data_IF_017894913225
#
_entry.id   IF_017894913225
#
_cell.length_a   1.000
_cell.length_b   1.000
_cell.length_c   1.000
_cell.angle_alpha   90.00
_cell.angle_beta   90.00
_cell.angle_gamma   90.00
#
_symmetry.space_group_name_H-M   'P 1'
#
loop_
_entity.id
_entity.type
_entity.pdbx_description
1 polymer ?
#
# COMPACT_ATOMS: atom_id res chain seq x y z
N UNK A 1 -13.43 -5.01 2.67
CA UNK A 1 -12.70 -5.89 3.08
C UNK A 1 -13.35 -6.83 3.74
N UNK A 2 -14.77 -7.20 4.72
CA UNK A 2 -14.99 -7.95 5.22
C UNK A 2 -16.23 -8.90 4.18
N UNK A 3 -16.52 -8.12 3.11
CA UNK A 3 -17.38 -9.17 1.52
C UNK A 3 -15.87 -9.11 0.96
N UNK A 4 -15.06 -9.37 0.95
CA UNK A 4 -14.13 -9.71 0.72
C UNK A 4 -13.25 -11.09 0.97
N UNK A 5 -13.25 -11.28 2.36
CA UNK A 5 -12.83 -11.95 3.05
C UNK A 5 -14.43 -13.32 2.79
N UNK A 6 -15.32 -12.21 2.89
CA UNK A 6 -16.63 -13.39 3.09
C UNK A 6 -16.79 -14.40 1.88
N UNK A 7 -16.24 -13.49 0.59
CA UNK A 7 -16.38 -14.64 -0.68
C UNK A 7 -14.98 -15.17 -0.87
N UNK A 8 -14.13 -15.13 -0.64
CA UNK A 8 -12.83 -15.81 0.07
C UNK A 8 -13.14 -17.14 0.59
N UNK A 9 -13.96 -17.29 1.21
CA UNK A 9 -14.53 -18.08 2.62
C UNK A 9 -15.41 -19.07 1.80
N UNK A 10 -16.64 -18.02 1.29
CA UNK A 10 -17.37 -19.12 0.33
C UNK A 10 -16.98 -19.40 -0.39
N UNK A 11 -15.89 -19.10 -1.41
CA UNK A 11 -15.46 -19.73 -3.14
C UNK A 11 -14.55 -20.81 -2.41
N UNK A 12 -13.92 -20.58 -0.96
CA UNK A 12 -12.92 -21.93 -0.25
C UNK A 12 -14.02 -23.22 -0.40
N UNK A 13 -14.93 -23.18 0.95
CA UNK A 13 -15.77 -23.64 1.09
C UNK A 13 -16.79 -24.52 -0.16
N UNK A 14 -17.20 -23.92 -1.24
CA UNK A 14 -17.30 -24.58 -2.45
C UNK A 14 -16.28 -25.48 -3.23
N UNK A 15 -15.55 -24.93 -3.16
CA UNK A 15 -14.28 -25.77 -3.58
C UNK A 15 -14.22 -27.17 -3.19
N UNK A 16 -14.05 -26.73 -1.59
CA UNK A 16 -13.99 -28.33 -0.56
C UNK A 16 -14.72 -29.01 -0.91
N UNK A 17 -16.54 -28.44 -1.17
CA UNK A 17 -17.22 -29.32 -1.35
C UNK A 17 -17.52 -30.03 -2.68
N UNK A 18 -17.38 -29.34 -3.61
CA UNK A 18 -17.15 -30.30 -5.23
C UNK A 18 -15.60 -31.08 -4.99
N UNK A 19 -14.97 -31.29 -4.33
CA UNK A 19 -13.59 -32.10 -4.20
C UNK A 19 -14.22 -32.94 -3.35
N UNK A 20 -15.26 -32.83 -2.38
CA UNK A 20 -15.70 -33.66 -1.72
C UNK A 20 -16.90 -35.01 -2.46
N UNK A 21 -17.37 -34.15 -3.56
CA UNK A 21 -18.41 -34.86 -4.51
C UNK A 21 -17.63 -35.54 -5.40
N UNK A 22 -16.38 -35.64 -5.83
CA UNK A 22 -15.58 -36.05 -6.80
C UNK A 22 -15.10 -37.06 -6.19
N UNK A 23 -14.84 -37.64 -4.93
CA UNK A 23 -14.59 -38.53 -3.87
C UNK A 23 -15.87 -38.94 -3.72
N UNK A 24 -17.04 -38.74 -3.72
CA UNK A 24 -18.23 -39.60 -3.46
C UNK A 24 -18.83 -39.93 -4.82
N UNK A 25 -18.42 -39.52 -6.06
CA UNK A 25 -18.86 -40.13 -7.19
C UNK A 25 -18.06 -41.23 -7.64
N UNK A 26 -16.43 -41.02 -7.11
CA UNK A 26 -15.47 -42.27 -7.25
C UNK A 26 -15.71 -43.42 -6.40
N UNK A 27 -16.25 -43.25 -5.67
CA UNK A 27 -16.44 -44.46 -4.44
C UNK A 27 -17.81 -44.84 -5.21
N UNK A 28 -18.89 -44.36 -5.52
CA UNK A 28 -19.96 -44.80 -5.71
C UNK A 28 -19.85 -45.58 -7.20
N UNK A 29 -18.81 -44.99 -8.25
CA UNK A 29 -18.32 -45.93 -9.49
C UNK A 29 -17.31 -46.98 -9.00
N UNK A 30 -17.10 -47.10 -8.59
CA UNK A 30 -15.81 -48.36 -7.57
C UNK A 30 -14.38 -47.65 -8.52
N UNK A 31 -14.43 -46.28 -9.06
CA UNK A 31 -13.38 -45.72 -9.58
C UNK A 31 -13.47 -46.12 -10.68
N UNK A 32 -14.27 -45.97 -11.53
CA UNK A 32 -14.60 -46.11 -13.04
C UNK A 32 -15.09 -44.70 -13.25
N UNK A 33 -14.86 -44.51 -14.56
CA UNK A 33 -14.92 -43.26 -15.36
C UNK A 33 -16.60 -43.32 -15.75
N UNK A 34 -16.99 -42.55 -15.20
CA UNK A 34 -19.07 -42.61 -15.06
C UNK A 34 -19.52 -40.92 -15.74
N UNK A 35 -20.70 -40.81 -16.50
CA UNK A 35 -21.22 -39.59 -16.46
C UNK A 35 -20.80 -38.56 -15.14
N UNK A 36 -21.54 -39.17 -13.91
CA UNK A 36 -21.46 -38.39 -12.65
C UNK A 36 -20.23 -38.01 -11.79
N UNK A 37 -18.87 -39.11 -12.45
CA UNK A 37 -17.65 -38.76 -11.93
C UNK A 37 -17.42 -37.59 -13.26
N UNK A 38 -17.29 -37.47 -14.29
CA UNK A 38 -17.46 -36.44 -15.20
C UNK A 38 -17.90 -35.56 -14.61
N UNK A 39 -19.31 -34.95 -14.49
CA UNK A 39 -20.21 -34.00 -14.32
C UNK A 39 -19.69 -33.59 -13.05
N UNK A 40 -19.06 -34.23 -12.09
CA UNK A 40 -18.37 -33.77 -10.71
C UNK A 40 -16.76 -33.15 -11.39
N UNK A 41 -16.16 -33.63 -11.75
CA UNK A 41 -14.92 -33.10 -11.89
C UNK A 41 -14.80 -31.99 -12.72
N UNK A 42 -15.86 -31.56 -14.07
CA UNK A 42 -15.93 -30.48 -14.11
C UNK A 42 -16.60 -28.98 -13.36
N UNK A 43 -17.36 -29.25 -12.86
CA UNK A 43 -17.80 -28.79 -10.98
C UNK A 43 -16.71 -28.60 -10.32
N UNK A 44 -15.95 -29.47 -10.17
CA UNK A 44 -14.74 -29.11 -9.18
C UNK A 44 -13.72 -28.60 -9.98
N UNK A 45 -13.65 -28.24 -11.08
CA UNK A 45 -12.57 -27.11 -11.70
C UNK A 45 -13.29 -25.82 -11.98
N UNK A 46 -15.07 -25.87 -12.71
CA UNK A 46 -14.97 -24.71 -12.36
C UNK A 46 -14.98 -24.04 -10.58
N UNK A 47 -15.62 -25.00 -9.78
CA UNK A 47 -15.28 -24.21 -8.34
C UNK A 47 -13.69 -23.65 -7.82
N UNK A 48 -12.50 -24.26 -8.26
CA UNK A 48 -11.36 -24.32 -8.36
C UNK A 48 -11.58 -23.20 -9.11
N UNK A 49 -11.50 -22.62 -10.33
CA UNK A 49 -11.51 -21.10 -10.85
C UNK A 49 -12.20 -20.30 -9.80
N UNK A 50 -13.49 -20.29 -9.43
CA UNK A 50 -13.88 -19.39 -8.82
C UNK A 50 -12.93 -19.33 -7.33
N UNK A 51 -12.71 -20.04 -6.94
CA UNK A 51 -11.89 -20.30 -5.58
C UNK A 51 -10.67 -18.95 -6.06
N UNK A 52 -9.77 -19.65 -7.16
CA UNK A 52 -8.20 -19.12 -8.03
C UNK A 52 -8.77 -17.34 -8.12
N UNK A 53 -9.91 -16.97 -8.65
CA UNK A 53 -10.14 -15.81 -8.59
C UNK A 53 -10.61 -14.92 -7.42
N UNK A 54 -11.11 -15.41 -6.67
CA UNK A 54 -11.53 -15.10 -5.15
C UNK A 54 -10.04 -14.66 -4.85
N UNK A 55 -8.92 -16.00 -4.60
CA UNK A 55 -7.98 -15.39 -3.89
C UNK A 55 -7.12 -14.14 -4.68
N UNK A 56 -6.97 -14.21 -5.84
CA UNK A 56 -6.58 -12.80 -7.07
C UNK A 56 -7.17 -11.28 -6.34
N UNK A 57 -8.21 -11.69 -6.06
CA UNK A 57 -8.99 -10.20 -6.23
C UNK A 57 -8.94 -9.69 -4.12
N UNK A 58 -8.36 -10.81 -3.26
CA UNK A 58 -8.18 -10.92 -1.96
C UNK A 58 -6.41 -10.29 -1.77
N UNK A 59 -5.64 -10.64 -2.64
CA UNK A 59 -4.28 -9.98 -3.23
C UNK A 59 -4.41 -8.59 -3.43
N UNK A 60 -5.25 -8.60 -4.73
CA UNK A 60 -5.42 -6.95 -5.09
C UNK A 60 -6.28 -5.93 -3.91
N UNK A 61 -7.08 -6.35 -2.96
CA UNK A 61 -6.83 -6.12 -1.96
C UNK A 61 -6.04 -5.48 -1.04
N UNK A 62 -5.34 -6.60 -0.45
CA UNK A 62 -4.22 -6.37 0.28
C UNK A 62 -3.17 -5.35 0.05
N UNK A 63 -3.03 -5.13 -1.51
CA UNK A 63 -2.10 -4.44 -2.21
C UNK A 63 -2.74 -2.91 -2.18
N UNK A 64 -4.33 -2.64 -2.31
CA UNK A 64 -4.55 -1.53 -2.68
C UNK A 64 -4.34 -0.91 -0.66
N UNK A 65 -4.34 -2.14 -0.03
CA UNK A 65 -4.63 -1.58 1.33
C UNK A 65 -2.70 -0.53 1.72
N UNK A 66 -1.91 -1.69 1.58
CA UNK A 66 -0.59 -1.39 1.50
C UNK A 66 -0.44 -0.30 0.72
N UNK A 67 -0.88 0.17 -0.56
CA UNK A 67 -0.74 1.19 -1.23
C UNK A 67 -1.07 2.61 -0.22
N UNK A 68 -2.44 2.49 0.02
CA UNK A 68 -3.02 3.23 0.97
C UNK A 68 -2.41 3.41 2.13
N UNK A 69 -2.19 2.68 2.71
CA UNK A 69 -1.11 3.06 3.76
C UNK A 69 0.22 3.68 3.69
N UNK A 70 0.68 3.33 2.64
CA UNK A 70 2.20 3.65 2.26
C UNK A 70 2.14 5.11 1.73
N UNK A 71 0.67 5.70 0.93
CA UNK A 71 0.61 7.10 0.57
C UNK A 71 0.12 7.55 2.08
N UNK A 72 -0.37 7.64 2.33
CA UNK A 72 -1.14 8.01 4.24
C UNK A 72 0.26 8.17 4.92
N UNK A 73 1.37 7.66 4.92
CA UNK A 73 2.63 8.06 5.39
C UNK A 73 3.70 8.89 4.50
N UNK A 74 3.11 9.34 3.46
CA UNK A 74 4.41 10.18 2.23
C UNK A 74 3.42 11.78 2.76
N UNK A 75 2.71 12.12 3.29
CA UNK A 75 1.75 13.36 3.10
C UNK A 75 2.03 13.86 4.79
N UNK A 76 2.45 13.81 5.34
CA UNK A 76 3.29 14.66 6.86
C UNK A 76 4.73 14.55 6.78
N UNK A 77 5.07 15.38 5.90
CA UNK A 77 6.66 16.11 5.97
C UNK A 77 6.50 17.57 5.21
N UNK A 78 5.64 18.02 4.31
CA UNK A 78 5.62 19.17 3.27
C UNK A 78 4.16 20.23 3.71
N UNK A 79 3.24 19.74 4.55
CA UNK A 79 1.90 20.55 4.32
C UNK A 79 1.02 20.59 5.31
N UNK A 80 1.34 21.61 6.66
CA UNK A 80 0.99 21.44 7.70
C UNK A 80 -0.86 22.20 7.27
N UNK A 81 -1.40 20.59 7.83
CA UNK A 81 -3.46 20.52 8.04
C UNK A 81 -3.44 20.15 9.22
N UNK A 82 -3.71 21.15 9.98
CA UNK A 82 -4.10 20.99 11.27
C UNK A 82 -5.24 20.18 11.21
N UNK A 83 -5.24 19.20 12.31
CA UNK A 83 -6.65 18.62 12.67
C UNK A 83 -7.22 19.64 13.51
N UNK A 84 -8.75 19.70 13.46
CA UNK A 84 -9.27 20.85 14.26
C UNK A 84 -9.75 19.91 15.78
N UNK A 85 -9.02 20.12 16.11
CA UNK A 85 -9.30 19.77 17.82
C UNK A 85 -9.39 20.90 19.05
N UNK A 86 -10.64 21.40 18.87
CA UNK A 86 -11.54 22.11 19.47
C UNK A 86 -10.82 21.73 21.40
N UNK A 87 -9.74 22.68 21.66
CA UNK A 87 -9.39 22.35 22.73
C UNK A 87 -8.65 23.42 23.60
N UNK A 88 -8.26 24.82 23.96
CA UNK A 88 -7.50 25.46 24.52
C UNK A 88 -6.29 24.91 24.86
N UNK A 89 -5.06 25.06 24.40
CA UNK A 89 -3.55 25.36 25.38
C UNK A 89 -3.00 26.27 24.36
N UNK A 90 -2.77 27.40 25.42
CA UNK A 90 -1.49 28.62 24.77
C UNK A 90 0.06 28.30 24.95
N UNK A 91 1.01 27.81 24.39
CA UNK A 91 2.39 27.38 24.96
C UNK A 91 3.65 27.42 23.66
N UNK A 92 4.38 28.07 23.81
CA UNK A 92 5.44 28.47 23.07
C UNK A 92 4.97 28.49 21.84
N UNK A 93 4.88 29.82 20.94
CA UNK A 93 4.83 30.27 19.70
C UNK A 93 6.38 29.84 19.13
N UNK A 94 6.88 28.88 18.38
CA UNK A 94 7.41 29.17 17.01
C UNK A 94 6.73 28.78 16.21
N UNK A 95 6.64 29.92 15.28
CA UNK A 95 5.51 30.14 13.85
C UNK A 95 6.00 28.77 12.95
N UNK A 96 5.33 27.97 12.52
CA UNK A 96 5.36 26.81 11.63
C UNK A 96 6.13 27.39 10.38
N UNK A 97 7.69 26.52 10.30
CA UNK A 97 8.42 26.91 9.46
C UNK A 97 7.84 26.79 7.40
N UNK A 98 7.60 28.33 7.41
CA UNK A 98 6.74 28.20 5.79
C UNK A 98 7.80 27.08 4.78
N UNK A 99 7.41 26.35 4.28
CA UNK A 99 8.80 25.88 3.10
C UNK A 99 9.22 26.97 2.38
N UNK A 100 8.23 27.89 1.75
CA UNK A 100 8.84 29.59 1.18
C UNK A 100 9.66 29.96 1.82
N UNK A 101 9.76 29.98 3.45
CA UNK A 101 10.39 30.69 3.96
C UNK A 101 12.21 29.80 4.36
N UNK A 102 12.03 28.18 4.15
CA UNK A 102 12.95 27.79 4.55
C UNK A 102 13.80 28.10 2.72
N UNK A 103 13.11 27.70 1.64
CA UNK A 103 12.96 27.73 0.27
C UNK A 103 13.82 29.06 0.10
N UNK A 104 13.68 30.20 0.53
CA UNK A 104 14.35 31.40 0.78
C UNK A 104 15.49 31.94 1.35
N UNK A 105 15.48 31.19 2.48
CA UNK A 105 16.82 30.91 3.27
C UNK A 105 17.74 29.96 2.25
N UNK A 106 17.28 28.95 1.92
CA UNK A 106 18.13 28.12 1.36
C UNK A 106 18.88 29.33 0.02
N UNK A 107 17.97 29.40 -0.72
CA UNK A 107 18.52 30.41 -1.92
C UNK A 107 19.40 31.45 -1.85
N UNK A 108 19.44 32.30 -0.17
CA UNK A 108 20.03 33.23 0.31
C UNK A 108 21.10 32.76 0.52
N UNK A 109 21.82 31.61 1.21
CA UNK A 109 22.20 31.17 1.74
C UNK A 109 23.15 30.61 0.61
N UNK A 110 23.09 29.83 -0.33
CA UNK A 110 23.71 29.47 -2.01
C UNK A 110 24.01 30.70 -2.39
N UNK A 111 23.33 31.90 -2.50
CA UNK A 111 24.13 33.50 -3.33
C UNK A 111 25.15 33.49 -2.28
N UNK A 112 25.44 33.57 -0.85
CA UNK A 112 26.14 34.03 0.24
C UNK A 112 27.22 32.80 -0.34
N UNK A 113 27.22 31.98 -0.07
CA UNK A 113 28.79 30.57 -0.54
C UNK A 113 29.01 31.06 -1.93
N UNK A 114 28.30 31.44 -3.15
CA UNK A 114 28.47 31.85 -4.15
C UNK A 114 29.59 33.21 -3.76
N UNK A 115 29.23 33.90 -3.21
CA UNK A 115 29.85 35.52 -3.14
C UNK A 115 30.72 35.41 -2.12
N UNK A 116 31.35 34.48 -1.17
CA UNK A 116 32.23 33.94 -0.62
C UNK A 116 33.36 33.10 -1.41
N UNK A 117 32.73 32.03 -1.96
CA UNK A 117 34.19 31.57 -2.78
C UNK A 117 34.29 32.51 -4.11
N UNK A 118 33.51 33.49 -4.58
CA UNK A 118 33.86 34.66 -5.65
C UNK A 118 35.38 35.91 -5.10
N UNK A 119 34.81 35.92 -3.59
CA UNK A 119 35.44 36.66 -2.87
C UNK A 119 37.16 35.96 -2.38
N UNK A 120 37.28 35.05 -2.89
CA UNK A 120 38.91 34.76 -2.30
C UNK A 120 39.84 34.79 -3.10
N UNK A 121 40.50 35.50 -3.21
CA UNK A 121 42.16 35.73 -3.48
C UNK A 121 42.63 36.46 -4.68
N UNK A 122 44.00 37.03 -4.21
CA UNK A 122 44.56 37.11 -3.07
C UNK A 122 45.62 38.74 -2.49
N UNK A 123 45.83 38.90 -1.56
CA UNK A 123 47.20 39.53 -1.11
C UNK A 123 47.29 40.91 -1.14
N UNK A 124 47.56 41.89 -0.05
CA UNK A 124 48.41 42.61 0.75
C UNK A 124 48.93 42.67 1.88
N UNK A 125 50.73 42.35 1.77
CA UNK A 125 51.26 42.24 2.47
C UNK A 125 51.20 43.40 2.94
N UNK A 126 51.71 43.34 4.75
CA UNK A 126 52.48 45.11 5.18
C UNK A 126 53.15 44.13 6.44
N UNK A 127 54.64 43.87 5.83
CA UNK A 127 55.88 43.75 6.61
C UNK A 127 56.18 45.28 7.77
N UNK A 128 56.56 45.14 9.04
CA UNK A 128 57.68 46.71 9.06
C UNK A 128 57.89 47.47 8.48
#
# INVERSE_FOLDING_TARGET
MDATVDALSSAYLDFVAAAAAVIEAKEQSGGQKTALTEAALENFKQRWELFRVACDQAEESVESLKQRIGSECLVDEATGAAPAMTGLLSGSGIPPISAVRLEQMSKAVRWLVIELQHGSGPVAVYKY
#
